data_IF_517370487549
#
_entry.id   IF_517370487549
#
_cell.length_a   1.000
_cell.length_b   1.000
_cell.length_c   1.000
_cell.angle_alpha   90.00
_cell.angle_beta   90.00
_cell.angle_gamma   90.00
#
_symmetry.space_group_name_H-M   'P 1'
#
loop_
_entity.id
_entity.type
_entity.pdbx_description
1 polymer ?
#
# COMPACT_ATOMS: atom_id res chain seq x y z
N UNK A 1 7.02 -7.00 -5.17
CA UNK A 1 5.67 -6.66 -4.58
C UNK A 1 5.22 -7.90 -3.39
N UNK A 2 4.78 -7.23 -2.50
CA UNK A 2 4.26 -7.82 -1.17
C UNK A 2 3.16 -7.52 -1.02
N UNK A 3 2.13 -8.78 -0.76
CA UNK A 3 1.00 -9.40 -0.69
C UNK A 3 0.53 -9.70 1.04
N UNK A 4 -0.50 -8.68 1.84
CA UNK A 4 -1.02 -8.92 2.87
C UNK A 4 -2.51 -9.44 3.22
N UNK A 5 -2.62 -10.03 3.68
CA UNK A 5 -3.86 -10.29 3.73
C UNK A 5 -5.10 -9.50 4.75
N UNK A 6 -4.27 -8.46 5.12
CA UNK A 6 -4.76 -6.96 5.89
C UNK A 6 -4.68 -5.72 5.46
N UNK A 7 -4.95 -4.82 5.82
CA UNK A 7 -4.94 -3.35 5.81
C UNK A 7 -3.80 -3.02 6.75
N UNK A 8 -3.59 -3.30 7.42
CA UNK A 8 -3.30 -3.29 8.65
C UNK A 8 -1.67 -3.76 9.03
N UNK A 9 -1.74 -4.86 8.06
CA UNK A 9 -0.61 -5.67 8.13
C UNK A 9 0.33 -4.69 7.10
N UNK A 10 -0.46 -4.58 6.10
CA UNK A 10 0.59 -3.75 4.55
C UNK A 10 1.30 -2.45 5.56
N UNK A 11 0.42 -1.96 6.18
CA UNK A 11 0.70 -0.60 7.07
C UNK A 11 2.03 -0.55 7.78
N UNK A 12 1.86 -1.47 8.68
CA UNK A 12 2.50 -2.06 10.27
C UNK A 12 4.08 -2.25 8.41
N UNK A 13 4.05 -2.83 7.81
CA UNK A 13 5.30 -3.45 7.07
C UNK A 13 5.75 -1.84 6.87
N UNK A 14 5.13 -1.02 6.14
CA UNK A 14 5.39 0.45 6.10
C UNK A 14 6.19 0.87 6.98
N UNK A 15 5.28 1.38 8.39
CA UNK A 15 5.49 2.05 8.89
C UNK A 15 7.06 1.59 9.96
N UNK A 16 6.74 -0.03 9.90
CA UNK A 16 8.57 -0.67 10.60
C UNK A 16 9.92 -0.65 9.56
N UNK A 17 9.35 -0.44 8.14
CA UNK A 17 10.46 0.42 6.72
C UNK A 17 10.80 1.40 7.05
N UNK A 18 10.47 2.11 7.73
CA UNK A 18 10.81 3.74 7.81
C UNK A 18 9.69 4.30 6.17
N UNK A 19 8.19 4.01 5.57
CA UNK A 19 7.56 5.03 4.93
C UNK A 19 7.33 5.86 5.99
N UNK A 20 6.24 6.75 5.11
CA UNK A 20 5.76 7.72 5.69
C UNK A 20 4.47 7.74 4.71
N UNK A 21 3.33 8.00 5.78
CA UNK A 21 1.85 8.20 5.17
C UNK A 21 2.16 9.33 3.96
N UNK A 22 1.21 9.38 3.03
CA UNK A 22 0.98 10.87 2.64
C UNK A 22 -0.18 11.43 2.20
N UNK A 23 -0.98 11.98 3.24
CA UNK A 23 -2.34 12.06 3.06
C UNK A 23 -2.42 12.81 2.35
N UNK A 24 -1.79 13.57 2.54
CA UNK A 24 -2.47 14.70 0.78
C UNK A 24 -2.30 14.33 -0.84
N UNK A 25 -1.89 13.33 -0.87
CA UNK A 25 -1.08 12.75 -2.10
C UNK A 25 -2.72 12.33 -2.45
N UNK A 26 -2.61 12.91 -4.18
CA UNK A 26 -3.53 12.54 -5.09
C UNK A 26 -3.56 11.12 -5.74
N UNK A 27 -4.72 10.52 -5.57
CA UNK A 27 -4.40 9.31 -5.98
C UNK A 27 -5.67 8.57 -6.75
N UNK A 28 -6.04 7.33 -7.51
CA UNK A 28 -7.12 7.20 -8.27
C UNK A 28 -7.63 6.17 -7.47
N UNK A 29 -9.06 5.85 -8.14
CA UNK A 29 -9.85 5.00 -7.30
C UNK A 29 -9.31 3.59 -6.23
N UNK A 30 -8.30 3.21 -7.17
CA UNK A 30 -7.69 1.27 -6.96
C UNK A 30 -6.59 1.53 -5.88
N UNK A 31 -6.37 3.18 -5.59
CA UNK A 31 -4.96 2.93 -4.66
C UNK A 31 -5.74 3.72 -3.31
N UNK A 32 -5.49 2.81 -2.38
CA UNK A 32 -6.04 3.36 -0.80
C UNK A 32 -5.28 4.23 0.06
N UNK A 33 -3.90 3.81 -0.44
CA UNK A 33 -2.83 4.69 0.60
C UNK A 33 -1.58 4.85 -0.35
N UNK A 34 -0.81 6.01 -0.45
CA UNK A 34 0.40 6.35 -1.18
C UNK A 34 1.66 6.38 0.31
N UNK A 35 2.63 5.96 0.17
CA UNK A 35 3.46 5.98 1.28
C UNK A 35 5.15 6.18 0.75
N UNK A 36 5.45 6.97 1.58
CA UNK A 36 6.86 7.82 0.71
C UNK A 36 8.34 7.24 1.93
N UNK A 37 9.12 6.92 0.93
CA UNK A 37 10.57 6.79 1.46
C UNK A 37 11.58 7.21 0.97
N UNK A 38 12.29 8.25 1.47
CA UNK A 38 13.18 9.09 0.64
C UNK A 38 12.50 9.17 -0.84
N UNK A 39 13.19 9.10 -1.61
CA UNK A 39 12.53 9.03 -3.27
C UNK A 39 11.68 7.86 -3.74
N UNK A 40 11.25 7.14 -3.05
CA UNK A 40 11.01 6.22 -3.73
C UNK A 40 9.25 6.36 -2.72
N UNK A 41 8.72 5.79 -4.04
CA UNK A 41 7.16 6.00 -3.66
C UNK A 41 6.43 4.70 -4.03
N UNK A 42 5.32 4.04 -2.97
CA UNK A 42 4.60 2.87 -2.59
C UNK A 42 3.57 3.05 -3.02
N UNK A 43 2.54 1.78 -3.21
CA UNK A 43 0.83 2.30 -3.33
C UNK A 43 0.55 1.15 -2.28
N UNK A 44 -0.43 1.17 -2.11
CA UNK A 44 -1.41 0.12 -1.13
C UNK A 44 -2.41 0.11 -2.08
N UNK A 45 -2.65 -0.96 -2.65
CA UNK A 45 -3.68 -1.32 -3.34
C UNK A 45 -4.42 -2.93 -3.15
N UNK A 46 -5.52 -2.57 -3.39
CA UNK A 46 -6.25 -4.31 -3.34
C UNK A 46 -5.81 -5.14 -4.02
N UNK A 47 -5.38 -6.30 -3.88
CA UNK A 47 -5.50 -7.23 -4.60
C UNK A 47 -6.34 -8.51 -4.56
N UNK A 48 -7.23 -8.64 -5.39
CA UNK A 48 -8.65 -9.42 -5.41
C UNK A 48 -7.80 -10.74 -6.00
N UNK A 49 -8.27 -11.92 -5.86
CA UNK A 49 -8.01 -13.01 -6.27
C UNK A 49 -9.46 -13.94 -6.26
N UNK A 50 -10.08 -13.79 -5.48
CA UNK A 50 -11.52 -14.32 -5.58
C UNK A 50 -12.31 -13.14 -4.79
N UNK A 51 -13.85 -13.55 -4.45
CA UNK A 51 -14.57 -12.94 -4.41
C UNK A 51 -14.90 -13.02 -2.99
N UNK A 52 -14.04 -13.84 -1.73
CA UNK A 52 -14.49 -13.81 -0.38
C UNK A 52 -13.19 -13.66 0.35
N UNK A 53 -12.29 -12.97 -0.33
CA UNK A 53 -10.89 -12.54 0.48
C UNK A 53 -10.03 -11.34 -0.62
N UNK A 54 -10.01 -10.63 -0.02
CA UNK A 54 -9.51 -9.37 -0.47
C UNK A 54 -7.71 -9.26 0.31
N UNK A 55 -7.16 -9.14 -0.40
CA UNK A 55 -5.71 -8.77 -0.30
C UNK A 55 -5.40 -6.93 -0.30
N UNK A 56 -3.88 -7.05 0.23
CA UNK A 56 -3.63 -6.04 -0.17
C UNK A 56 -1.72 -5.68 -0.39
N UNK A 57 -1.60 -4.84 -1.77
CA UNK A 57 -0.61 -5.31 -2.12
C UNK A 57 -0.05 -3.75 -2.35
N UNK A 58 1.88 -4.29 -1.64
CA UNK A 58 2.58 -2.81 -1.86
C UNK A 58 3.62 -2.84 -3.17
N UNK A 59 3.05 -1.43 -4.02
CA UNK A 59 3.65 -1.94 -5.16
C UNK A 59 4.85 -0.27 -5.35
N UNK A 60 5.72 -0.46 -5.76
CA UNK A 60 6.72 0.22 -6.10
C UNK A 60 5.65 1.72 -7.56
N UNK A 61 5.72 2.81 -7.07
CA UNK A 61 5.21 3.74 -8.21
C UNK A 61 6.13 4.46 -8.58
N UNK A 62 7.32 5.04 -8.00
CA UNK A 62 8.26 5.64 -8.81
C UNK A 62 9.88 5.25 -7.91
#
# INVERSE_FOLDING_TARGET
MKIFNTLESAKRYLKDNKYRYLENYSHREDIFEIHKKGFKLVSVTPHRQNYEHIKYKIQTIR
#
